data_IF_779606014925
#
_entry.id   IF_779606014925
#
_cell.length_a   1.000
_cell.length_b   1.000
_cell.length_c   1.000
_cell.angle_alpha   90.00
_cell.angle_beta   90.00
_cell.angle_gamma   90.00
#
_symmetry.space_group_name_H-M   'P 1'
#
loop_
_entity.id
_entity.type
_entity.pdbx_description
1 polymer ?
#
# COMPACT_ATOMS: atom_id res chain seq x y z
N UNK A 1 5.20 22.20 10.18
CA UNK A 1 4.95 21.54 10.38
C UNK A 1 4.74 21.20 9.56
N UNK A 2 4.51 20.51 9.64
CA UNK A 2 4.62 20.01 8.98
C UNK A 2 4.60 19.37 8.59
N UNK A 3 4.32 19.22 8.50
CA UNK A 3 4.32 18.32 8.52
C UNK A 3 4.35 17.62 7.64
N UNK A 4 4.46 17.63 8.05
CA UNK A 4 3.86 17.05 7.45
C UNK A 4 4.35 16.15 6.39
N UNK A 5 3.95 16.13 6.95
CA UNK A 5 3.42 15.10 6.73
C UNK A 5 4.01 14.69 5.45
N UNK A 6 4.09 14.56 5.23
CA UNK A 6 4.34 13.62 3.99
C UNK A 6 4.01 11.83 4.12
N UNK A 7 3.21 11.93 4.52
CA UNK A 7 2.90 10.58 4.26
C UNK A 7 2.31 10.27 2.81
N UNK A 8 2.72 9.48 1.91
CA UNK A 8 2.34 9.32 0.60
C UNK A 8 1.55 8.51 0.47
N UNK A 9 0.25 8.86 -0.25
CA UNK A 9 -0.84 8.36 -0.21
C UNK A 9 -0.76 7.04 -1.78
N UNK A 10 -0.11 7.44 -2.10
CA UNK A 10 0.22 6.31 -3.51
C UNK A 10 1.84 5.63 -3.69
N UNK A 11 2.05 4.56 -3.71
CA UNK A 11 3.27 4.24 -3.22
C UNK A 11 3.63 3.40 -4.79
N UNK A 12 4.68 2.92 -4.88
CA UNK A 12 5.26 2.30 -6.39
C UNK A 12 5.46 0.47 -5.16
N UNK A 13 5.52 -0.16 -6.07
CA UNK A 13 5.23 -1.78 -5.08
C UNK A 13 6.60 -1.97 -4.21
N UNK A 14 7.81 -1.56 -5.25
CA UNK A 14 8.72 -1.95 -3.90
C UNK A 14 8.97 -0.47 -2.27
N UNK A 15 8.10 0.51 -3.02
CA UNK A 15 8.05 1.73 -2.01
C UNK A 15 7.70 1.15 -0.64
N UNK A 16 6.08 0.36 -1.54
CA UNK A 16 5.23 0.15 -0.38
C UNK A 16 5.51 -1.06 0.27
N UNK A 17 6.11 -2.18 0.00
CA UNK A 17 6.56 -3.09 0.04
C UNK A 17 7.60 -2.89 1.61
N UNK A 18 8.26 -1.89 1.76
CA UNK A 18 9.34 -1.29 2.59
C UNK A 18 8.66 -0.54 4.02
N UNK A 19 7.32 0.13 3.23
CA UNK A 19 6.84 0.83 3.90
C UNK A 19 5.75 0.13 5.20
N UNK A 20 5.29 -0.71 4.43
CA UNK A 20 4.76 -1.62 5.42
C UNK A 20 5.41 -3.16 5.96
N UNK A 21 6.81 -2.95 5.56
CA UNK A 21 7.68 -4.44 6.50
C UNK A 21 7.28 -5.58 5.56
N UNK A 22 7.09 -5.89 4.37
CA UNK A 22 7.02 -7.08 3.86
C UNK A 22 7.56 -7.20 2.62
N UNK A 23 7.65 -8.39 1.92
CA UNK A 23 8.51 -8.68 0.86
C UNK A 23 7.63 -7.95 -0.49
N UNK A 24 8.31 -7.64 -1.68
CA UNK A 24 7.49 -6.89 -2.83
C UNK A 24 6.69 -7.91 -3.74
N UNK A 25 6.67 -8.73 -3.52
CA UNK A 25 5.54 -9.93 -3.86
C UNK A 25 4.75 -10.05 -3.26
N UNK A 26 4.68 -10.21 -1.79
CA UNK A 26 3.78 -9.87 -1.19
C UNK A 26 2.42 -9.14 -0.83
N UNK A 27 3.31 -7.73 -1.07
CA UNK A 27 2.70 -6.70 -1.25
C UNK A 27 1.52 -6.37 -2.63
N UNK A 28 2.24 -7.01 -3.77
CA UNK A 28 1.70 -7.27 -4.66
C UNK A 28 0.73 -7.25 -5.09
N UNK A 29 0.77 -8.87 -4.51
CA UNK A 29 -0.42 -9.95 -4.04
C UNK A 29 -1.58 -9.22 -3.05
N UNK A 30 -1.34 -8.61 -1.74
CA UNK A 30 -2.39 -7.88 -1.06
C UNK A 30 -2.84 -6.50 -1.53
N UNK A 31 -2.43 -5.60 -2.22
CA UNK A 31 -2.52 -4.79 -3.17
C UNK A 31 -3.86 -4.94 -4.14
N UNK A 32 -3.29 -6.02 -5.00
CA UNK A 32 -4.33 -6.45 -5.99
C UNK A 32 -5.52 -6.68 -5.34
N UNK A 33 -5.69 -7.56 -4.57
CA UNK A 33 -6.56 -8.27 -3.99
C UNK A 33 -7.33 -7.30 -3.18
N UNK A 34 -6.61 -6.34 -2.05
CA UNK A 34 -7.45 -4.63 -1.85
C UNK A 34 -8.34 -4.09 -2.79
N UNK A 35 -7.75 -4.24 -4.67
CA UNK A 35 -8.23 -3.32 -5.25
C UNK A 35 -7.39 -1.99 -4.73
N UNK A 36 -6.85 -1.90 -4.86
CA UNK A 36 -5.81 -0.32 -4.24
C UNK A 36 -4.67 -0.26 -5.47
N UNK A 37 -4.56 -1.35 -6.49
CA UNK A 37 -4.02 -0.99 -7.45
C UNK A 37 -4.27 0.30 -8.89
N UNK A 38 -3.14 1.31 -9.13
CA UNK A 38 -3.59 2.03 -10.58
C UNK A 38 -2.39 1.48 -11.30
N UNK A 39 -3.42 1.21 -12.53
CA UNK A 39 -1.81 1.24 -13.61
C UNK A 39 -2.57 2.07 -14.67
N UNK A 40 -1.11 2.80 -15.23
CA UNK A 40 -1.04 4.09 -15.80
C UNK A 40 -0.15 3.66 -16.97
N UNK A 41 -0.49 2.53 -17.95
CA UNK A 41 0.85 2.45 -18.86
C UNK A 41 1.51 1.47 -18.11
N UNK A 42 2.58 1.69 -18.19
CA UNK A 42 3.60 0.97 -17.23
C UNK A 42 3.70 1.14 -15.80
N UNK A 43 2.88 2.36 -15.48
CA UNK A 43 3.21 3.11 -14.22
C UNK A 43 2.06 2.58 -12.72
N UNK A 44 2.72 1.84 -12.23
CA UNK A 44 2.02 1.29 -11.08
C UNK A 44 1.48 1.88 -10.33
N UNK A 45 0.50 2.42 -9.38
CA UNK A 45 0.23 2.89 -8.29
C UNK A 45 -0.48 2.44 -7.26
N UNK A 46 -0.10 2.38 -6.31
CA UNK A 46 -0.85 1.64 -5.41
C UNK A 46 -1.76 3.01 -3.87
N UNK A 47 -2.87 2.60 -3.77
CA UNK A 47 -3.50 3.85 -2.56
C UNK A 47 -3.00 3.48 -1.44
N UNK A 48 -2.27 4.17 -0.30
CA UNK A 48 -1.91 3.29 1.05
C UNK A 48 -3.95 3.23 1.50
N UNK A 49 -4.14 4.33 1.53
CA UNK A 49 -5.55 4.37 2.29
C UNK A 49 -6.18 3.09 2.01
N UNK A 50 -6.72 3.24 0.68
CA UNK A 50 -7.28 1.16 0.38
C UNK A 50 -6.33 0.49 0.89
N UNK A 51 -5.43 0.33 0.78
CA UNK A 51 -4.10 -1.36 1.00
C UNK A 51 -4.96 -0.80 2.54
N UNK A 52 -4.62 0.37 3.47
CA UNK A 52 -4.70 0.19 5.18
C UNK A 52 -6.14 -0.46 5.65
N UNK A 53 -6.99 0.20 4.55
CA UNK A 53 -8.65 -0.78 4.98
C UNK A 53 -8.38 -1.97 4.52
N UNK A 54 -8.11 -2.31 3.88
CA UNK A 54 -7.47 -3.73 3.63
C UNK A 54 -7.18 -4.79 4.63
N UNK A 55 -5.92 -3.84 4.99
CA UNK A 55 -5.08 -4.46 6.43
C UNK A 55 -6.05 -4.94 7.64
N UNK A 56 -7.05 -3.81 7.60
CA UNK A 56 -7.82 -3.89 8.71
C UNK A 56 -8.44 -5.21 8.74
N UNK A 57 -8.88 -6.39 7.83
CA UNK A 57 -9.65 -7.07 7.76
C UNK A 57 -8.65 -8.77 8.45
N UNK A 58 -7.17 -7.97 8.75
CA UNK A 58 -5.96 -9.24 9.15
C UNK A 58 -5.72 -8.80 10.79
N UNK A 59 -6.41 -7.50 11.08
CA UNK A 59 -6.18 -6.81 12.55
C UNK A 59 -6.30 -8.53 13.64
N UNK A 60 -5.07 -8.15 14.57
CA UNK A 60 -5.26 -9.47 15.19
C UNK A 60 -6.01 -8.58 16.55
N UNK A 61 -7.31 -9.31 16.81
CA UNK A 61 -7.92 -8.70 18.26
C UNK A 61 -7.88 -9.50 19.70
N UNK A 62 -7.14 -9.41 20.50
CA UNK A 62 -6.45 -9.98 21.30
C UNK A 62 -7.29 -9.54 22.35
#
# INVERSE_FOLDING_TARGET
MQQKINKKRFVRYKEGAELYSMCQSKFEKMAKEAKATYKLDKLVLVNCDIFEEYLELYRLRM
#
